data_IF_138466517363
#
_entry.id   IF_138466517363
#
_cell.length_a   1.000
_cell.length_b   1.000
_cell.length_c   1.000
_cell.angle_alpha   90.00
_cell.angle_beta   90.00
_cell.angle_gamma   90.00
#
_symmetry.space_group_name_H-M   'P 1'
#
loop_
_entity.id
_entity.type
_entity.pdbx_description
1 polymer ?
#
# COMPACT_ATOMS: atom_id res chain seq x y z
N UNK A 1 -25.33 18.75 14.31
CA UNK A 1 -24.53 17.93 14.41
C UNK A 1 -23.10 18.42 13.98
N UNK A 2 -21.99 18.84 15.15
CA UNK A 2 -20.77 18.40 14.50
C UNK A 2 -20.07 16.90 13.89
N UNK A 3 -19.47 16.98 13.07
CA UNK A 3 -19.05 15.85 12.45
C UNK A 3 -18.18 15.36 14.04
N UNK A 4 -17.92 14.36 13.87
CA UNK A 4 -17.56 13.54 15.09
C UNK A 4 -16.08 13.14 14.14
N UNK A 5 -14.72 13.17 15.77
CA UNK A 5 -13.46 13.47 15.32
C UNK A 5 -13.31 11.60 14.68
N UNK A 6 -12.64 11.99 13.38
CA UNK A 6 -11.78 10.89 13.35
C UNK A 6 -11.12 9.93 14.16
N UNK A 7 -11.22 8.76 14.26
CA UNK A 7 -10.60 8.08 15.63
C UNK A 7 -8.72 7.89 15.52
N UNK A 8 -8.35 8.16 16.44
CA UNK A 8 -6.92 7.80 16.42
C UNK A 8 -6.32 7.30 15.61
N UNK A 9 -6.86 6.35 15.51
CA UNK A 9 -6.21 5.13 14.61
C UNK A 9 -5.97 5.50 13.28
N UNK A 10 -7.08 6.45 12.60
CA UNK A 10 -7.74 7.12 11.51
C UNK A 10 -6.54 8.22 11.31
N UNK A 11 -6.57 8.92 11.87
CA UNK A 11 -5.22 10.18 11.89
C UNK A 11 -3.72 9.78 11.76
N UNK A 12 -3.37 8.66 12.62
CA UNK A 12 -2.40 8.26 12.28
C UNK A 12 -1.83 7.62 11.18
N UNK A 13 -2.85 6.81 10.46
CA UNK A 13 -3.13 5.77 9.49
C UNK A 13 -3.02 6.94 8.33
N UNK A 14 -3.58 8.15 8.09
CA UNK A 14 -3.75 8.96 7.12
C UNK A 14 -2.39 10.09 7.34
N UNK A 15 -1.62 10.24 7.95
CA UNK A 15 -0.10 11.19 8.51
C UNK A 15 0.85 10.22 7.91
N UNK A 16 0.17 8.91 8.07
CA UNK A 16 1.79 7.55 7.45
C UNK A 16 1.64 7.46 5.87
N UNK A 17 0.26 7.31 5.42
CA UNK A 17 0.48 7.42 4.18
C UNK A 17 0.93 8.75 3.31
N UNK A 18 0.20 9.82 3.81
CA UNK A 18 1.02 11.28 2.80
C UNK A 18 2.61 11.09 3.44
N UNK A 19 3.38 10.84 4.18
CA UNK A 19 4.53 10.64 4.22
C UNK A 19 5.01 9.53 3.61
N UNK A 20 4.29 8.35 3.32
CA UNK A 20 5.04 7.38 2.64
C UNK A 20 4.87 7.77 0.91
N UNK A 21 4.00 8.65 0.67
CA UNK A 21 4.17 8.88 -0.75
C UNK A 21 4.90 10.04 -0.91
N UNK A 22 5.56 10.56 -0.32
CA UNK A 22 6.03 12.11 -0.35
C UNK A 22 7.82 11.21 -0.49
N UNK A 23 8.00 10.15 0.36
CA UNK A 23 9.09 9.83 0.46
C UNK A 23 9.31 8.61 -0.68
N UNK A 24 8.17 8.46 -1.58
CA UNK A 24 8.26 7.23 -2.54
C UNK A 24 8.76 8.63 -3.92
N UNK A 25 7.96 9.67 -4.15
CA UNK A 25 8.03 10.85 -5.17
C UNK A 25 9.39 11.33 -5.10
N UNK A 26 10.70 11.59 -3.86
CA UNK A 26 11.36 12.41 -3.18
C UNK A 26 12.63 11.18 -3.99
N UNK A 27 12.24 9.59 -3.45
CA UNK A 27 13.02 8.69 -4.36
C UNK A 27 13.17 8.37 -5.88
N UNK A 28 11.54 8.91 -6.82
CA UNK A 28 11.70 8.63 -7.87
C UNK A 28 12.13 9.66 -8.22
N UNK A 29 12.34 11.27 -7.97
CA UNK A 29 12.75 12.33 -8.46
C UNK A 29 14.29 12.25 -8.60
N UNK A 30 14.99 11.32 -8.51
CA UNK A 30 16.43 11.18 -7.79
C UNK A 30 17.02 9.97 -9.12
N UNK A 31 16.75 9.88 -10.45
CA UNK A 31 17.30 8.60 -10.92
C UNK A 31 18.26 7.89 -11.32
N UNK A 32 19.28 8.45 -10.20
CA UNK A 32 20.97 8.49 -9.93
C UNK A 32 21.00 7.53 -8.53
N UNK A 33 19.89 7.88 -7.66
CA UNK A 33 19.42 7.12 -6.43
C UNK A 33 19.09 5.83 -6.36
N UNK A 34 19.46 4.96 -5.84
CA UNK A 34 19.18 4.14 -5.65
C UNK A 34 17.70 4.32 -4.52
N UNK A 35 16.73 3.36 -4.58
CA UNK A 35 15.93 3.56 -3.49
C UNK A 35 16.25 3.07 -2.42
N UNK A 36 17.58 2.38 -2.07
CA UNK A 36 18.36 2.18 -1.07
C UNK A 36 18.95 2.76 -0.39
N UNK A 37 19.72 3.38 -1.39
CA UNK A 37 20.79 4.87 -0.67
C UNK A 37 20.32 5.45 -0.43
N UNK A 38 18.73 6.39 -0.94
CA UNK A 38 17.91 7.38 -0.76
C UNK A 38 17.52 7.19 0.68
N UNK A 39 16.68 6.27 0.79
CA UNK A 39 16.25 5.58 2.23
C UNK A 39 17.40 5.83 3.51
N UNK A 40 18.49 5.78 3.29
CA UNK A 40 19.60 5.17 4.03
C UNK A 40 20.69 5.98 4.51
N UNK A 41 21.02 7.48 3.88
CA UNK A 41 22.31 7.46 4.30
C UNK A 41 22.13 9.34 3.91
N UNK A 42 20.97 10.28 3.93
CA UNK A 42 21.30 11.92 3.87
C UNK A 42 20.18 12.03 4.72
N UNK A 43 20.41 12.47 5.88
CA UNK A 43 19.71 13.89 6.71
C UNK A 43 20.67 15.17 6.15
N UNK A 44 20.57 15.69 5.02
CA UNK A 44 21.10 16.31 4.43
C UNK A 44 19.90 17.76 4.74
N UNK A 45 20.44 18.56 5.76
CA UNK A 45 19.59 20.16 6.14
C UNK A 45 19.09 20.24 4.50
N UNK A 46 18.85 20.23 3.77
CA UNK A 46 18.29 20.85 1.93
C UNK A 46 16.68 20.67 1.82
N UNK A 47 16.22 19.78 2.32
CA UNK A 47 15.39 18.93 1.91
C UNK A 47 13.88 20.15 2.60
N UNK A 48 14.00 21.26 2.54
CA UNK A 48 12.94 21.88 3.32
C UNK A 48 12.13 22.68 2.67
N UNK A 49 12.11 22.23 1.44
CA UNK A 49 11.55 22.74 0.03
C UNK A 49 10.06 22.77 -0.47
N UNK A 50 9.62 21.06 -0.04
CA UNK A 50 8.27 20.90 -1.15
C UNK A 50 7.45 20.87 -0.01
N UNK A 51 6.84 21.90 0.37
CA UNK A 51 5.85 22.30 1.57
C UNK A 51 4.63 21.66 0.88
N UNK A 52 4.25 20.37 1.91
CA UNK A 52 3.01 19.90 2.13
C UNK A 52 2.86 20.26 3.47
N UNK A 53 1.50 20.17 3.69
CA UNK A 53 0.87 20.86 5.17
C UNK A 53 1.38 19.97 6.03
N UNK A 54 1.87 18.67 6.01
CA UNK A 54 2.30 17.50 7.03
C UNK A 54 2.77 18.03 8.49
N UNK A 55 2.81 18.98 8.74
CA UNK A 55 3.36 19.56 10.09
C UNK A 55 2.41 20.00 10.51
N UNK A 56 1.50 20.41 10.35
CA UNK A 56 -0.09 20.78 10.73
C UNK A 56 -0.78 19.30 11.10
N UNK A 57 -0.84 18.00 10.12
CA UNK A 57 -1.54 16.84 10.59
C UNK A 57 -0.79 16.15 11.91
N UNK A 58 0.64 16.35 11.86
CA UNK A 58 1.69 15.45 13.06
C UNK A 58 1.73 16.01 14.19
N UNK A 59 1.21 17.45 14.10
CA UNK A 59 1.17 18.65 15.09
C UNK A 59 0.08 18.28 15.96
N UNK A 60 -1.02 17.46 15.64
CA UNK A 60 -1.99 17.02 16.04
C UNK A 60 -1.88 15.73 16.70
N UNK A 61 -1.02 14.76 16.70
CA UNK A 61 -0.36 13.55 16.97
C UNK A 61 -0.07 14.03 18.31
N UNK A 62 -0.54 12.80 19.50
CA UNK A 62 0.02 12.29 20.88
C UNK A 62 1.26 12.30 21.32
N UNK A 63 2.17 12.22 21.87
CA UNK A 63 4.10 11.57 21.61
C UNK A 63 3.69 10.34 21.40
N UNK A 64 2.70 9.47 22.47
CA UNK A 64 2.66 8.10 21.77
C UNK A 64 2.63 7.90 20.15
N UNK A 65 1.51 8.31 19.75
CA UNK A 65 1.33 8.70 17.92
C UNK A 65 2.46 8.93 17.66
N UNK A 66 3.38 10.12 17.66
CA UNK A 66 4.49 10.04 16.64
C UNK A 66 5.32 9.20 17.33
N UNK A 67 5.43 8.91 18.47
CA UNK A 67 6.69 7.31 18.75
C UNK A 67 6.08 6.34 17.97
N UNK A 68 4.69 5.96 17.34
CA UNK A 68 4.26 4.80 16.64
C UNK A 68 4.14 5.20 15.24
N UNK A 69 4.35 6.52 14.65
CA UNK A 69 5.04 7.21 13.45
C UNK A 69 6.27 6.58 12.99
N UNK A 70 7.12 7.24 13.99
CA UNK A 70 8.42 7.02 14.21
C UNK A 70 8.82 5.61 13.72
N UNK A 71 8.50 4.41 14.50
CA UNK A 71 8.10 2.96 13.99
C UNK A 71 7.84 2.76 12.96
N UNK A 72 6.91 3.16 12.51
CA UNK A 72 5.82 2.99 11.35
C UNK A 72 7.08 3.45 10.21
N UNK A 73 7.97 4.43 10.01
CA UNK A 73 8.80 4.90 9.18
C UNK A 73 9.53 3.92 9.02
N UNK A 74 10.75 3.43 10.18
CA UNK A 74 11.78 2.60 10.16
C UNK A 74 11.52 1.63 9.87
N UNK A 75 10.29 0.61 9.91
CA UNK A 75 9.73 -0.75 9.12
C UNK A 75 9.62 -0.05 7.80
N UNK A 76 9.15 0.62 7.33
CA UNK A 76 8.78 1.17 5.95
C UNK A 76 10.45 1.31 4.97
N UNK A 77 11.13 1.98 5.60
CA UNK A 77 12.35 1.85 5.31
C UNK A 77 13.22 0.59 5.02
N UNK A 78 12.68 -0.27 6.12
CA UNK A 78 13.58 -1.85 6.35
C UNK A 78 12.70 -2.67 5.23
N UNK A 79 11.31 -2.55 5.43
CA UNK A 79 10.67 -2.86 4.32
C UNK A 79 11.10 -3.02 2.99
N UNK A 80 11.17 -1.67 2.15
CA UNK A 80 11.51 -1.33 1.26
C UNK A 80 12.91 -1.76 0.84
N UNK A 81 14.20 -1.66 1.72
CA UNK A 81 15.25 -2.71 0.94
C UNK A 81 15.15 -3.90 1.30
N UNK A 82 14.16 -4.72 1.96
CA UNK A 82 14.64 -6.10 2.18
C UNK A 82 13.60 -6.96 0.86
N UNK A 83 12.39 -6.17 0.39
CA UNK A 83 11.78 -6.79 0.08
C UNK A 83 11.24 -6.07 -1.64
N UNK A 84 11.51 -4.50 -2.01
CA UNK A 84 11.71 -4.29 -2.99
C UNK A 84 12.84 -3.85 -3.57
N UNK A 85 14.08 -4.48 -2.92
CA UNK A 85 15.35 -3.75 -3.52
C UNK A 85 15.49 -4.47 -5.17
N UNK A 86 14.80 -5.08 -5.76
CA UNK A 86 15.04 -5.24 -7.33
C UNK A 86 13.83 -4.50 -8.01
N UNK A 87 13.28 -4.15 -7.44
CA UNK A 87 11.97 -2.96 -7.65
C UNK A 87 11.86 -1.78 -7.67
N UNK A 88 11.42 -0.88 -8.61
CA UNK A 88 11.19 0.83 -9.07
C UNK A 88 10.30 1.40 -8.64
N UNK A 89 9.61 2.08 -7.73
CA UNK A 89 8.08 3.19 -7.91
C UNK A 89 8.30 3.44 -9.31
N UNK A 90 7.23 3.47 -9.96
CA UNK A 90 6.33 3.89 -10.91
C UNK A 90 4.89 4.52 -11.09
N UNK A 91 4.31 4.23 -9.87
CA UNK A 91 2.79 5.07 -9.43
C UNK A 91 3.04 5.20 -7.80
N UNK A 92 2.39 5.93 -7.79
CA UNK A 92 2.31 6.46 -6.13
C UNK A 92 0.80 7.46 -6.03
N UNK A 93 -0.26 7.03 -5.36
CA UNK A 93 -1.50 7.16 -5.35
C UNK A 93 -2.12 7.44 -6.19
N UNK A 94 -2.25 6.20 -7.16
CA UNK A 94 -2.89 6.19 -8.32
C UNK A 94 -4.18 5.95 -8.63
N UNK A 95 -5.04 6.58 -9.09
CA UNK A 95 -5.85 6.51 -9.19
C UNK A 95 -7.04 6.10 -10.64
N UNK A 96 -7.67 4.98 -10.06
CA UNK A 96 -8.18 3.70 -10.97
C UNK A 96 -9.95 3.71 -11.27
N UNK A 97 -10.10 3.39 -12.29
CA UNK A 97 -11.24 2.92 -12.14
C UNK A 97 -11.50 1.54 -13.36
N UNK A 98 -12.34 0.92 -12.85
CA UNK A 98 -12.33 -0.59 -13.00
C UNK A 98 -13.90 -0.99 -13.30
N UNK A 99 -14.11 -1.85 -14.67
CA UNK A 99 -15.58 -2.55 -14.39
C UNK A 99 -15.47 -4.00 -14.09
N UNK A 100 -16.42 -4.38 -13.53
CA UNK A 100 -16.32 -5.57 -13.32
C UNK A 100 -17.56 -6.12 -12.42
N UNK A 101 -18.23 -7.23 -13.49
CA UNK A 101 -19.46 -7.67 -13.46
C UNK A 101 -20.64 -6.76 -14.03
N UNK A 102 -19.80 -5.26 -14.60
CA UNK A 102 -20.69 -4.21 -15.36
C UNK A 102 -21.01 -3.28 -14.14
N UNK A 103 -20.25 -3.16 -13.47
CA UNK A 103 -20.63 -1.71 -12.19
C UNK A 103 -18.98 -1.33 -12.62
N UNK A 104 -19.07 -0.06 -12.84
CA UNK A 104 -17.55 0.66 -12.56
C UNK A 104 -17.29 0.97 -11.10
N UNK A 105 -15.88 0.49 -10.55
CA UNK A 105 -15.27 0.13 -9.28
C UNK A 105 -13.99 1.61 -9.54
N UNK A 106 -14.19 2.38 -8.41
CA UNK A 106 -13.12 3.17 -8.69
C UNK A 106 -12.56 3.33 -7.24
N UNK A 107 -10.97 3.56 -7.54
CA UNK A 107 -10.50 3.55 -5.95
C UNK A 107 -8.85 4.11 -6.42
N UNK A 108 -8.00 3.91 -5.30
CA UNK A 108 -6.61 4.90 -5.56
C UNK A 108 -6.29 3.26 -5.21
N UNK A 109 -4.73 3.70 -5.52
CA UNK A 109 -3.85 2.08 -5.44
C UNK A 109 -2.48 3.14 -4.73
N UNK A 110 -2.24 2.33 -3.63
CA UNK A 110 -1.25 3.35 -2.68
C UNK A 110 0.20 3.46 -3.39
N UNK A 111 0.18 1.99 -3.65
CA UNK A 111 1.84 2.29 -4.58
C UNK A 111 1.71 1.22 -5.92
N UNK A 112 2.86 1.11 -6.94
CA UNK A 112 2.72 0.22 -8.00
C UNK A 112 4.85 0.22 -8.29
N UNK A 113 5.34 -0.85 -8.07
CA UNK A 113 6.26 -1.00 -8.18
C UNK A 113 6.57 -2.06 -9.62
N UNK A 114 7.66 -1.47 -10.72
CA UNK A 114 8.51 -1.84 -11.86
C UNK A 114 9.34 -3.02 -11.36
N UNK A 115 9.86 -3.96 -11.35
CA UNK A 115 10.94 -5.10 -11.28
C UNK A 115 11.96 -4.55 -12.02
N UNK A 116 13.24 -4.63 -11.73
CA UNK A 116 14.34 -3.61 -12.17
C UNK A 116 15.42 -4.85 -12.35
N UNK A 117 15.31 -5.39 -11.48
CA UNK A 117 16.25 -6.89 -11.59
C UNK A 117 15.41 -8.39 -10.40
N UNK A 118 16.57 -9.03 -10.65
CA UNK A 118 15.93 -10.19 -10.07
C UNK A 118 14.54 -11.32 -10.51
N UNK A 119 14.12 -11.96 -10.18
CA UNK A 119 13.21 -12.57 -10.57
C UNK A 119 11.51 -12.09 -9.80
N UNK A 120 10.35 -12.76 -10.35
CA UNK A 120 9.23 -12.63 -9.87
C UNK A 120 8.04 -11.45 -11.09
N UNK A 121 7.30 -11.44 -10.34
CA UNK A 121 6.18 -10.40 -11.89
C UNK A 121 7.02 -9.05 -12.28
N UNK A 122 6.00 -8.48 -12.83
CA UNK A 122 6.47 -7.82 -14.06
C UNK A 122 6.67 -6.50 -12.75
N UNK A 123 5.48 -6.26 -12.84
CA UNK A 123 4.44 -5.32 -11.64
C UNK A 123 3.52 -5.55 -10.24
N UNK A 124 4.22 -4.82 -8.97
CA UNK A 124 4.13 -5.38 -7.88
C UNK A 124 3.30 -3.85 -7.46
N UNK A 125 2.08 -4.31 -7.15
CA UNK A 125 1.15 -3.34 -6.47
C UNK A 125 1.07 -3.72 -5.06
N UNK A 126 1.31 -2.48 -4.03
CA UNK A 126 1.84 -2.57 -2.70
C UNK A 126 0.47 -1.71 -1.98
N UNK A 127 -0.35 -2.21 -0.83
CA UNK A 127 -0.89 -1.39 -0.25
C UNK A 127 -0.18 -1.26 1.15
N UNK A 128 -0.43 -0.38 1.55
CA UNK A 128 0.33 0.02 3.16
C UNK A 128 -0.48 -0.40 4.25
N UNK A 129 -0.25 -0.51 5.20
CA UNK A 129 -1.11 -0.71 6.41
C UNK A 129 -0.15 -0.60 7.88
N UNK A 130 -0.60 0.56 8.49
CA UNK A 130 -0.21 1.06 9.91
C UNK A 130 -0.52 -0.02 10.77
N UNK A 131 -1.16 -1.23 10.65
CA UNK A 131 -1.73 -2.17 11.84
C UNK A 131 -1.06 -3.07 11.56
N UNK A 132 -1.46 -4.02 12.47
CA UNK A 132 -0.82 -5.81 12.36
C UNK A 132 -0.92 -6.45 11.61
N UNK A 133 -0.33 -7.31 11.37
CA UNK A 133 -0.88 -8.48 9.83
C UNK A 133 -2.48 -9.12 10.89
N UNK A 134 -3.27 -9.95 9.65
CA UNK A 134 -4.18 -10.22 10.03
C UNK A 134 -4.48 -11.98 9.69
N UNK A 135 -4.88 -12.89 10.42
CA UNK A 135 -5.03 -14.25 10.06
C UNK A 135 -6.61 -14.90 9.66
N UNK A 136 -6.47 -15.41 9.16
CA UNK A 136 -7.54 -15.52 8.53
C UNK A 136 -8.97 -16.61 9.74
N UNK A 137 -8.32 -17.77 10.63
CA UNK A 137 -8.61 -17.64 11.86
C UNK A 137 -9.14 -16.77 12.93
N UNK A 138 -8.89 -15.41 12.88
CA UNK A 138 -9.55 -14.96 14.01
C UNK A 138 -10.41 -13.53 13.34
N UNK A 139 -9.92 -13.21 11.92
CA UNK A 139 -10.46 -12.08 10.82
C UNK A 139 -10.85 -12.86 9.76
N UNK A 140 -11.54 -13.71 9.50
CA UNK A 140 -11.70 -14.24 7.77
C UNK A 140 -12.11 -12.97 7.28
N UNK A 141 -13.23 -12.64 7.27
CA UNK A 141 -13.82 -11.44 6.42
C UNK A 141 -12.78 -10.08 6.42
N UNK A 142 -12.03 -9.73 7.21
CA UNK A 142 -10.76 -8.58 6.39
C UNK A 142 -10.12 -10.04 5.73
N UNK A 143 -9.04 -10.51 5.44
CA UNK A 143 -8.53 -11.26 4.82
C UNK A 143 -9.56 -11.54 3.69
N UNK A 144 -10.55 -11.38 3.29
CA UNK A 144 -11.60 -11.35 1.96
C UNK A 144 -11.19 -10.65 1.40
N UNK A 145 -11.59 -9.13 2.06
CA UNK A 145 -11.51 -7.82 2.01
C UNK A 145 -10.16 -7.75 1.58
N UNK A 146 -9.30 -7.91 1.63
CA UNK A 146 -7.88 -7.97 1.28
C UNK A 146 -7.45 -8.37 -0.07
N UNK A 147 -8.04 -9.54 -0.04
CA UNK A 147 -8.30 -10.39 -0.99
C UNK A 147 -9.04 -9.83 -2.15
N UNK A 148 -9.89 -8.98 -1.44
CA UNK A 148 -11.17 -8.74 -3.00
C UNK A 148 -10.28 -7.52 -3.41
N UNK A 149 -9.50 -6.86 -3.04
CA UNK A 149 -8.90 -5.11 -2.73
C UNK A 149 -7.65 -5.36 -3.53
N UNK A 150 -6.72 -6.28 -3.64
CA UNK A 150 -5.54 -6.59 -4.44
C UNK A 150 -5.89 -7.36 -5.73
N UNK A 151 -7.04 -7.91 -6.07
CA UNK A 151 -7.56 -8.58 -6.73
C UNK A 151 -8.64 -7.24 -7.96
N UNK A 152 -8.21 -6.61 -7.03
CA UNK A 152 -9.00 -5.23 -8.26
C UNK A 152 -7.82 -4.68 -8.47
N UNK A 153 -6.90 -4.08 -7.43
CA UNK A 153 -5.91 -3.41 -7.78
C UNK A 153 -4.96 -4.34 -8.92
N UNK A 154 -4.77 -5.28 -8.79
CA UNK A 154 -4.00 -6.41 -10.21
C UNK A 154 -4.70 -6.03 -11.75
N UNK A 155 -6.34 -6.73 -11.80
CA UNK A 155 -6.68 -6.06 -12.69
C UNK A 155 -6.71 -4.51 -13.07
N UNK A 156 -6.97 -3.69 -12.42
CA UNK A 156 -6.88 -2.28 -12.98
C UNK A 156 -5.79 -1.91 -13.02
N UNK A 157 -4.44 -2.17 -12.68
CA UNK A 157 -3.04 -2.33 -12.83
C UNK A 157 -2.56 -2.64 -14.70
N UNK A 158 -2.86 -4.39 -14.74
CA UNK A 158 -2.72 -5.19 -16.04
C UNK A 158 -3.50 -4.16 -17.13
N UNK A 159 -5.05 -3.55 -16.82
CA UNK A 159 -5.66 -2.95 -17.81
C UNK A 159 -4.91 -1.67 -18.64
N UNK A 160 -4.43 -0.65 -17.33
CA UNK A 160 -4.12 0.08 -17.53
C UNK A 160 -2.59 0.06 -18.64
N UNK A 161 -2.08 -0.82 -18.72
CA UNK A 161 -0.57 -1.07 -18.90
C UNK A 161 -0.69 -1.98 -19.87
N UNK A 162 -1.99 -2.62 -20.51
CA UNK A 162 -2.48 -3.60 -21.84
C UNK A 162 -1.24 -4.81 -21.26
N UNK A 163 -0.59 -5.41 -20.16
CA UNK A 163 0.04 -6.49 -19.45
C UNK A 163 -1.31 -7.52 -19.34
N UNK A 164 -0.11 -8.98 -19.21
CA UNK A 164 -1.50 -10.03 -18.69
C UNK A 164 -1.27 -9.83 -17.23
N UNK A 165 -2.47 -10.19 -16.75
CA UNK A 165 -3.04 -9.60 -15.49
C UNK A 165 -1.34 -10.97 -14.50
N UNK A 166 -1.17 -11.96 -15.06
CA UNK A 166 0.06 -12.59 -14.26
C UNK A 166 0.70 -12.26 -14.18
N UNK A 167 1.74 -10.90 -15.21
CA UNK A 167 2.53 -10.46 -14.93
C UNK A 167 2.45 -9.34 -13.82
N UNK A 168 1.59 -9.12 -12.91
CA UNK A 168 1.04 -8.11 -12.09
C UNK A 168 1.14 -8.59 -10.57
N UNK A 169 2.06 -9.00 -9.77
CA UNK A 169 1.88 -8.96 -8.45
C UNK A 169 1.28 -8.05 -7.82
N UNK A 170 0.62 -8.68 -6.25
CA UNK A 170 0.17 -7.93 -5.25
C UNK A 170 0.49 -8.38 -4.20
N UNK A 171 0.70 -7.38 -2.92
CA UNK A 171 0.52 -8.05 -1.34
C UNK A 171 0.14 -6.56 -0.69
N UNK A 172 -0.14 -6.60 0.40
CA UNK A 172 -0.40 -5.86 1.68
C UNK A 172 0.67 -5.93 2.92
N UNK A 173 1.27 -4.63 2.81
CA UNK A 173 2.41 -4.59 3.84
C UNK A 173 1.89 -4.06 5.04
N UNK A 174 2.09 -4.77 6.19
CA UNK A 174 1.64 -4.35 7.69
C UNK A 174 2.81 -3.44 8.06
N UNK A 175 2.99 -2.85 8.28
CA UNK A 175 4.49 -1.98 9.39
C UNK A 175 4.42 -1.54 10.64
N UNK A 176 2.86 -1.91 11.34
CA UNK A 176 3.22 -2.34 13.06
C UNK A 176 3.88 -3.41 13.28
N UNK A 177 4.42 -4.64 12.67
CA UNK A 177 5.39 -5.35 12.91
C UNK A 177 5.60 -6.01 11.47
N UNK A 178 6.79 -6.06 11.28
CA UNK A 178 7.55 -5.99 9.58
C UNK A 178 6.80 -7.13 9.25
N UNK A 179 5.98 -7.02 8.59
CA UNK A 179 5.58 -8.11 7.74
C UNK A 179 4.61 -8.04 6.41
N UNK A 180 4.36 -8.74 5.55
CA UNK A 180 3.44 -9.03 4.55
C UNK A 180 3.08 -9.82 4.31
N UNK A 181 1.97 -10.03 3.16
CA UNK A 181 0.78 -11.36 3.00
C UNK A 181 1.00 -10.79 1.27
N UNK A 182 1.37 -11.84 0.38
CA UNK A 182 1.01 -11.41 -1.08
C UNK A 182 -0.38 -12.05 -1.60
N UNK A 183 -1.12 -12.20 -2.29
CA UNK A 183 -2.58 -11.84 -2.63
C UNK A 183 -2.82 -13.48 -2.64
N UNK A 184 -1.90 -14.79 -3.37
CA UNK A 184 -1.67 -15.82 -2.80
C UNK A 184 -1.78 -15.92 -1.73
N UNK A 185 -0.53 -15.58 -0.89
CA UNK A 185 -0.67 -16.35 0.44
C UNK A 185 -2.01 -16.05 1.20
N UNK A 186 -2.31 -15.01 1.25
CA UNK A 186 -4.01 -14.48 1.56
C UNK A 186 -5.43 -15.24 1.33
N UNK A 187 -4.86 -15.66 -0.47
CA UNK A 187 -6.05 -16.68 -1.01
C UNK A 187 -6.02 -18.09 -0.75
N UNK A 188 -4.56 -18.81 -0.04
CA UNK A 188 -4.35 -19.59 0.81
C UNK A 188 -4.78 -19.79 2.36
N UNK A 189 -4.67 -18.49 2.64
CA UNK A 189 -5.50 -18.51 4.24
C UNK A 189 -6.93 -18.81 4.35
N UNK A 190 -7.60 -18.16 3.16
CA UNK A 190 -9.28 -18.34 3.03
C UNK A 190 -9.55 -19.54 2.70
N UNK A 191 -8.62 -20.91 2.14
CA UNK A 191 -8.81 -22.20 1.27
C UNK A 191 -9.19 -22.01 -0.01
N UNK A 192 -9.62 -23.50 -0.55
CA UNK A 192 -10.57 -23.24 -1.57
C UNK A 192 -11.65 -22.98 -1.83
N UNK A 193 -12.43 -22.17 -0.93
CA UNK A 193 -13.79 -21.93 -0.90
C UNK A 193 -13.47 -19.88 -1.55
N UNK A 194 -12.64 -19.33 -1.88
CA UNK A 194 -12.41 -18.44 -1.96
C UNK A 194 -13.37 -17.83 -3.29
N UNK A 195 -14.27 -17.05 -2.91
CA UNK A 195 -15.23 -16.74 -4.04
C UNK A 195 -13.92 -15.58 -5.21
N UNK A 196 -14.81 -16.06 -6.41
CA UNK A 196 -14.44 -14.84 -7.58
C UNK A 196 -14.21 -13.97 -7.01
N UNK A 197 -13.21 -12.97 -8.00
CA UNK A 197 -13.49 -11.54 -7.67
C UNK A 197 -15.04 -11.02 -7.83
N UNK A 198 -15.56 -11.44 -9.10
CA UNK A 198 -16.72 -11.23 -9.79
C UNK A 198 -18.22 -11.81 -8.93
N UNK A 199 -17.89 -12.64 -7.99
CA UNK A 199 -18.94 -13.43 -6.57
C UNK A 199 -18.44 -12.38 -5.51
N UNK A 200 -17.46 -12.17 -4.93
CA UNK A 200 -17.46 -11.10 -4.12
C UNK A 200 -17.81 -9.77 -4.00
N UNK A 201 -17.44 -9.63 -5.41
CA UNK A 201 -18.17 -8.04 -5.71
C UNK A 201 -19.57 -7.91 -6.24
N UNK A 202 -20.27 -8.72 -6.28
CA UNK A 202 -21.99 -9.19 -6.62
C UNK A 202 -22.45 -9.42 -5.07
N UNK A 203 -22.12 -10.17 -4.09
CA UNK A 203 -22.31 -10.35 -2.75
C UNK A 203 -22.39 -8.84 -2.16
N UNK A 204 -21.23 -7.74 -2.28
CA UNK A 204 -21.43 -6.37 -1.59
C UNK A 204 -22.16 -5.74 -2.30
N UNK A 205 -22.68 -5.91 -3.72
CA UNK A 205 -23.44 -4.87 -4.55
C UNK A 205 -24.52 -4.78 -3.89
N UNK A 206 -24.91 -6.70 -3.78
CA UNK A 206 -26.70 -7.17 -3.49
C UNK A 206 -27.03 -6.64 -2.30
N UNK A 207 -26.11 -6.39 -1.30
CA UNK A 207 -26.15 -5.79 0.27
C UNK A 207 -26.58 -4.10 0.55
#
# INVERSE_FOLDING_TARGET
PMPARPSSFSALGTVFHAWVERELHLASADPASEITASLGLSVGEDAALAGGDDGADEALLTDGERERLERLRANFRVFIADELADYRAVAIEEAFSVEVGGVSVQGRIDAVFERVSGDGPRYLVVDWKSGRPVSATTKPDKVAYFVTQLRLYQRAWAARTGVDVSEVGAMVAFLAGPSHHTLERLEDMLGAGASSLDDALREVLDN
#
